data_IF_814004729176
#
_entry.id   IF_814004729176
#
_cell.length_a   1.000
_cell.length_b   1.000
_cell.length_c   1.000
_cell.angle_alpha   90.00
_cell.angle_beta   90.00
_cell.angle_gamma   90.00
#
_symmetry.space_group_name_H-M   'P 1'
#
loop_
_entity.id
_entity.type
_entity.pdbx_description
1 polymer ?
#
# COMPACT_ATOMS: atom_id res chain seq x y z
N UNK A 1 -19.97 -8.63 -23.06
CA UNK A 1 -18.79 -8.20 -22.41
C UNK A 1 -19.25 -7.36 -21.14
N UNK A 2 -19.19 -7.91 -19.88
CA UNK A 2 -18.85 -6.39 -19.31
C UNK A 2 -18.26 -6.07 -19.46
N UNK A 3 -18.07 -4.39 -19.20
CA UNK A 3 -17.74 -3.31 -19.35
C UNK A 3 -17.42 -3.31 -17.76
N UNK A 4 -16.89 -3.55 -17.12
CA UNK A 4 -15.95 -3.67 -15.46
C UNK A 4 -15.14 -3.05 -15.49
N UNK A 5 -14.51 -2.06 -14.75
CA UNK A 5 -13.64 -0.99 -14.45
C UNK A 5 -12.18 -1.93 -14.31
N UNK A 6 -11.16 -2.05 -15.24
CA UNK A 6 -10.23 -2.79 -15.30
C UNK A 6 -9.26 -1.99 -14.11
N UNK A 7 -9.26 -3.09 -12.83
CA UNK A 7 -8.31 -2.21 -11.94
C UNK A 7 -6.88 -3.50 -11.79
N UNK A 8 -5.88 -3.28 -11.79
CA UNK A 8 -4.63 -4.08 -12.18
C UNK A 8 -4.61 -5.65 -10.94
N UNK A 9 -5.71 -5.56 -9.50
CA UNK A 9 -6.13 -6.87 -9.23
C UNK A 9 -6.90 -7.14 -9.82
N UNK A 10 -7.93 -6.71 -10.64
CA UNK A 10 -9.12 -7.29 -11.19
C UNK A 10 -8.41 -8.91 -12.45
N UNK A 11 -7.46 -7.59 -13.10
CA UNK A 11 -6.66 -7.94 -14.38
C UNK A 11 -5.56 -9.14 -13.86
N UNK A 12 -5.15 -9.37 -12.95
CA UNK A 12 -4.26 -10.13 -12.49
C UNK A 12 -5.35 -11.58 -12.04
N UNK A 13 -6.84 -11.29 -11.77
CA UNK A 13 -7.24 -12.45 -11.55
C UNK A 13 -7.85 -13.11 -12.60
N UNK A 14 -8.95 -12.03 -13.56
CA UNK A 14 -8.78 -12.55 -14.91
C UNK A 14 -7.77 -13.19 -15.54
N UNK A 15 -6.62 -13.46 -15.73
CA UNK A 15 -5.33 -13.79 -16.06
C UNK A 15 -4.73 -15.25 -15.23
N UNK A 16 -5.81 -15.24 -13.98
CA UNK A 16 -5.02 -16.37 -12.84
C UNK A 16 -3.98 -16.37 -12.43
N UNK A 17 -3.14 -15.42 -12.43
CA UNK A 17 -1.67 -14.89 -11.56
C UNK A 17 -1.54 -14.28 -10.84
N UNK A 18 -2.67 -14.33 -9.79
CA UNK A 18 -3.34 -13.34 -8.71
C UNK A 18 -2.69 -13.53 -7.42
N UNK A 19 -2.86 -15.30 -7.48
CA UNK A 19 -2.78 -15.74 -6.07
C UNK A 19 -1.14 -16.38 -6.57
N UNK A 20 -0.28 -16.23 -7.47
CA UNK A 20 1.20 -15.99 -7.82
C UNK A 20 2.26 -15.09 -7.49
N UNK A 21 1.05 -14.11 -7.32
CA UNK A 21 1.65 -12.65 -7.53
C UNK A 21 2.07 -11.73 -5.96
N UNK A 22 3.01 -11.22 -5.66
CA UNK A 22 3.22 -11.50 -4.21
C UNK A 22 3.19 -9.40 -4.78
N UNK A 23 1.73 -8.18 -4.13
CA UNK A 23 0.84 -7.46 -4.06
C UNK A 23 1.68 -6.17 -3.34
N UNK A 24 2.22 -5.49 -3.34
CA UNK A 24 2.91 -4.21 -2.45
C UNK A 24 2.11 -3.31 -3.26
N UNK A 25 1.68 -2.16 -2.25
CA UNK A 25 0.72 -1.11 -2.58
C UNK A 25 1.67 -0.18 -1.74
N UNK A 26 2.14 0.73 -2.44
CA UNK A 26 2.91 2.25 -1.01
C UNK A 26 1.92 3.24 -1.84
N UNK A 27 2.16 4.51 -1.03
CA UNK A 27 2.11 5.76 -1.29
C UNK A 27 3.59 6.30 -1.15
N UNK A 28 3.73 7.05 -1.77
CA UNK A 28 5.79 8.27 -1.55
C UNK A 28 5.37 9.02 -0.65
N UNK A 29 4.34 9.63 -0.35
CA UNK A 29 4.49 10.43 0.95
C UNK A 29 2.69 10.79 1.17
N UNK A 30 2.90 11.41 2.46
CA UNK A 30 1.76 11.34 2.66
C UNK A 30 0.93 13.56 2.53
N UNK A 31 -0.25 13.69 3.11
CA UNK A 31 -0.65 14.57 2.66
C UNK A 31 -1.23 15.72 3.79
N UNK A 32 -0.66 16.83 3.86
CA UNK A 32 -1.67 17.64 5.30
C UNK A 32 -3.01 18.12 4.79
N UNK A 33 -4.03 17.90 5.75
CA UNK A 33 -5.16 18.35 5.15
C UNK A 33 -5.55 18.88 6.45
N UNK A 34 -4.98 20.05 6.76
CA UNK A 34 -5.55 21.34 7.30
C UNK A 34 -4.86 21.79 8.98
N UNK A 35 -3.74 20.25 8.68
CA UNK A 35 -2.69 20.39 9.67
C UNK A 35 -1.99 21.75 10.07
N UNK A 36 -1.87 22.77 10.90
CA UNK A 36 -1.19 23.46 10.50
C UNK A 36 -1.12 25.28 9.30
N UNK A 37 -2.78 25.09 9.87
CA UNK A 37 -3.11 25.60 8.49
C UNK A 37 -3.10 25.39 6.73
N UNK A 38 -1.91 24.24 6.37
CA UNK A 38 -1.99 23.97 5.45
C UNK A 38 -2.44 22.58 4.65
N UNK A 39 -2.28 23.07 2.92
CA UNK A 39 -3.04 21.63 2.62
C UNK A 39 -2.18 21.88 1.86
N UNK A 40 -1.30 20.07 1.25
CA UNK A 40 -0.19 19.96 0.80
C UNK A 40 0.73 19.06 1.20
N UNK A 41 1.98 19.42 0.38
CA UNK A 41 3.18 18.43 1.12
C UNK A 41 4.45 19.44 0.95
N UNK A 42 5.42 19.12 0.95
CA UNK A 42 6.54 19.79 0.55
C UNK A 42 6.95 20.73 1.81
N UNK A 43 5.86 21.40 2.40
CA UNK A 43 6.11 23.03 3.36
C UNK A 43 7.16 21.97 4.88
N UNK A 44 6.53 21.14 5.31
CA UNK A 44 6.84 20.54 6.74
C UNK A 44 7.63 19.13 6.77
N UNK A 45 8.50 18.95 7.63
CA UNK A 45 9.34 17.71 8.05
C UNK A 45 8.17 16.79 9.33
N UNK A 46 6.64 16.36 9.07
CA UNK A 46 5.88 16.18 9.83
C UNK A 46 5.10 14.65 9.71
N UNK A 47 4.44 14.19 10.65
CA UNK A 47 4.03 12.76 10.29
C UNK A 47 2.93 12.65 9.27
N UNK A 48 2.26 14.28 9.01
CA UNK A 48 1.23 13.92 8.21
C UNK A 48 2.07 13.83 6.75
N UNK A 49 2.36 14.46 6.47
CA UNK A 49 3.95 14.36 4.91
C UNK A 49 4.61 13.14 5.16
N UNK A 50 5.22 12.75 5.68
CA UNK A 50 6.18 11.56 5.61
C UNK A 50 5.35 10.56 6.26
N UNK A 51 4.59 10.13 6.77
CA UNK A 51 3.63 8.38 7.11
C UNK A 51 3.50 8.21 5.47
N UNK A 52 4.22 7.36 5.18
CA UNK A 52 3.74 6.81 3.94
C UNK A 52 2.63 5.77 4.13
N UNK A 53 1.67 5.43 3.10
CA UNK A 53 0.73 4.49 3.58
C UNK A 53 1.07 3.22 2.55
N UNK A 54 1.17 1.92 3.25
CA UNK A 54 1.63 0.76 2.49
C UNK A 54 0.70 -0.26 3.24
N UNK A 55 0.23 -1.42 1.76
CA UNK A 55 -0.17 -2.49 1.92
C UNK A 55 0.85 -3.63 1.22
N UNK A 56 0.81 -4.81 2.09
CA UNK A 56 1.75 -5.44 1.40
C UNK A 56 0.93 -7.11 1.89
N UNK A 57 0.66 -8.14 0.49
CA UNK A 57 -0.84 -8.92 0.17
C UNK A 57 0.61 -10.03 -0.39
N UNK A 58 1.08 -11.05 1.26
CA UNK A 58 1.36 -11.95 0.28
C UNK A 58 0.84 -13.39 0.27
N UNK A 59 0.74 -14.36 -0.93
CA UNK A 59 0.18 -15.04 -0.79
C UNK A 59 0.87 -16.45 -1.11
N UNK A 60 1.46 -16.84 -0.09
CA UNK A 60 2.72 -17.71 0.02
C UNK A 60 2.13 -19.24 -0.53
N UNK A 61 2.85 -19.83 -1.37
CA UNK A 61 2.06 -20.98 -2.68
C UNK A 61 2.60 -22.16 -1.49
N UNK A 62 2.85 -22.12 0.35
CA UNK A 62 3.11 -23.00 0.86
C UNK A 62 2.52 -22.40 2.63
N UNK A 63 0.51 -23.12 2.65
CA UNK A 63 0.35 -22.93 3.48
C UNK A 63 0.89 -22.80 5.14
N UNK A 64 1.00 -21.29 5.33
CA UNK A 64 1.47 -20.87 6.63
C UNK A 64 0.42 -19.61 6.36
N UNK A 65 -0.75 -20.66 7.64
CA UNK A 65 -2.04 -19.67 8.23
C UNK A 65 -1.56 -19.00 8.95
N UNK A 66 -1.65 -17.53 8.36
CA UNK A 66 -1.82 -16.42 8.82
C UNK A 66 -2.16 -15.17 7.60
N UNK A 67 -3.65 -15.03 7.50
CA UNK A 67 -4.51 -14.25 7.00
C UNK A 67 -4.37 -13.23 8.20
N UNK A 68 -3.71 -12.32 7.57
CA UNK A 68 -3.10 -10.63 8.72
C UNK A 68 -3.23 -9.67 7.60
N UNK A 69 -3.73 -8.91 7.94
CA UNK A 69 -3.30 -7.36 7.44
C UNK A 69 -2.07 -7.12 8.65
N UNK A 70 -0.95 -6.75 8.22
CA UNK A 70 -0.06 -6.37 8.82
C UNK A 70 0.06 -5.18 8.32
N UNK A 71 0.25 -4.00 9.01
CA UNK A 71 0.57 -2.86 9.13
C UNK A 71 1.88 -2.61 9.89
N UNK A 72 2.98 -2.83 9.83
CA UNK A 72 4.26 -2.86 10.24
C UNK A 72 4.77 -1.55 10.40
N UNK A 73 4.24 -0.34 11.30
CA UNK A 73 5.17 0.76 11.49
C UNK A 73 6.68 0.46 11.38
N UNK A 74 7.70 0.07 10.59
CA UNK A 74 9.12 -0.21 10.51
C UNK A 74 9.25 1.00 10.64
N UNK A 75 10.18 1.74 12.23
CA UNK A 75 11.27 2.51 12.01
C UNK A 75 12.40 1.81 11.43
N UNK A 76 12.56 2.70 9.96
CA UNK A 76 13.57 2.53 9.69
C UNK A 76 15.49 2.69 10.62
N UNK A 77 15.78 2.03 11.10
CA UNK A 77 17.63 3.00 11.76
C UNK A 77 18.29 2.52 10.37
N UNK A 78 18.44 3.57 9.85
CA UNK A 78 19.68 4.26 8.90
C UNK A 78 20.97 3.85 10.25
N UNK A 79 21.81 2.97 9.44
CA UNK A 79 23.38 2.56 9.96
C UNK A 79 24.26 3.82 9.76
#
# INVERSE_FOLDING_TARGET
MPIGRAGVVEDLKRHNVYDQTTLVILGDHGESLFEDEFIGHGHAINDAQTHMPHIFAERSSAKRAHDGYHSRMGKFKVA
#
